data_IF_596967346019
#
_entry.id   IF_596967346019
#
_cell.length_a   1.000
_cell.length_b   1.000
_cell.length_c   1.000
_cell.angle_alpha   90.00
_cell.angle_beta   90.00
_cell.angle_gamma   90.00
#
_symmetry.space_group_name_H-M   'P 1'
#
loop_
_entity.id
_entity.type
_entity.pdbx_description
1 polymer ?
#
# COMPACT_ATOMS: atom_id res chain seq x y z
N UNK A 1 8.64 24.70 1.56
CA UNK A 1 7.81 23.95 2.85
C UNK A 1 8.12 22.76 2.39
N UNK A 2 8.33 21.80 2.85
CA UNK A 2 8.27 20.26 2.33
C UNK A 2 6.60 19.85 2.47
N UNK A 3 5.91 19.37 1.87
CA UNK A 3 4.78 18.70 2.39
C UNK A 3 5.28 17.29 3.07
N UNK A 4 5.05 17.03 4.41
CA UNK A 4 5.31 16.08 4.98
C UNK A 4 4.32 14.67 4.14
N UNK A 5 5.31 13.84 3.89
CA UNK A 5 5.13 12.60 3.02
C UNK A 5 4.26 11.40 3.94
N UNK A 6 2.96 11.61 3.79
CA UNK A 6 1.77 10.19 4.00
C UNK A 6 2.59 9.01 5.28
N UNK A 7 3.37 8.97 4.22
CA UNK A 7 3.92 7.15 4.39
C UNK A 7 4.78 7.35 6.44
N UNK A 8 4.87 8.63 6.54
CA UNK A 8 5.60 8.59 7.43
C UNK A 8 5.20 8.84 8.89
N UNK A 9 4.21 8.82 8.47
CA UNK A 9 3.11 8.78 9.92
C UNK A 9 2.65 7.23 10.08
N UNK A 10 2.98 6.30 9.08
CA UNK A 10 2.58 4.72 9.51
C UNK A 10 3.38 4.07 10.14
N UNK A 11 2.55 3.28 10.71
CA UNK A 11 3.01 2.45 11.32
C UNK A 11 3.45 1.13 10.48
N UNK A 12 4.34 0.19 11.35
CA UNK A 12 4.53 -0.98 10.32
C UNK A 12 5.26 -2.03 10.94
N UNK A 13 3.98 -3.25 11.00
CA UNK A 13 4.71 -4.52 11.75
C UNK A 13 5.17 -5.88 10.93
N UNK A 14 6.51 -6.28 11.14
CA UNK A 14 6.86 -6.96 10.42
C UNK A 14 6.47 -8.61 10.64
N UNK A 15 5.30 -9.28 10.11
CA UNK A 15 4.83 -10.79 10.32
C UNK A 15 5.96 -11.82 10.51
N UNK A 16 7.00 -11.87 9.80
CA UNK A 16 8.33 -12.66 9.96
C UNK A 16 9.40 -11.80 9.34
N UNK A 17 10.60 -12.92 9.60
CA UNK A 17 12.03 -12.40 9.61
C UNK A 17 12.44 -11.98 8.43
N UNK A 18 11.67 -12.40 7.51
CA UNK A 18 12.04 -12.55 6.21
C UNK A 18 11.07 -11.90 4.84
N UNK A 19 9.73 -12.08 5.04
CA UNK A 19 8.94 -11.65 4.03
C UNK A 19 7.54 -11.33 5.52
N UNK A 20 6.62 -10.25 4.67
CA UNK A 20 5.15 -9.89 5.33
C UNK A 20 5.32 -8.70 6.15
N UNK A 21 4.57 -8.04 5.79
CA UNK A 21 4.70 -6.72 6.30
C UNK A 21 3.02 -6.38 6.71
N UNK A 22 2.54 -5.59 7.87
CA UNK A 22 1.44 -5.22 8.11
C UNK A 22 1.69 -3.37 8.18
N UNK A 23 0.66 -2.81 7.23
CA UNK A 23 0.95 -1.48 7.26
C UNK A 23 -0.10 -0.32 8.20
N UNK A 24 -0.14 0.07 9.06
CA UNK A 24 -1.40 0.78 9.65
C UNK A 24 -1.50 2.47 9.87
N UNK A 25 -2.48 2.67 9.82
CA UNK A 25 -2.98 3.74 9.62
C UNK A 25 -3.05 4.76 8.37
N UNK A 26 -2.98 4.05 7.16
CA UNK A 26 -3.42 4.01 5.86
C UNK A 26 -4.78 3.59 5.32
N UNK A 27 -5.46 4.62 5.01
CA UNK A 27 -6.43 4.37 3.54
C UNK A 27 -6.25 4.09 2.71
N UNK A 28 -6.39 3.26 2.03
CA UNK A 28 -6.00 3.06 0.33
C UNK A 28 -7.11 3.34 -0.57
N UNK A 29 -8.19 4.06 0.08
CA UNK A 29 -8.88 5.42 -0.51
C UNK A 29 -8.24 6.63 -1.39
N UNK A 30 -7.02 6.78 -0.60
CA UNK A 30 -6.38 8.12 -0.84
C UNK A 30 -4.91 7.96 -0.73
N UNK A 31 -4.34 6.72 -1.32
CA UNK A 31 -2.94 6.53 -1.59
C UNK A 31 -2.17 7.59 -2.67
N UNK A 32 -1.54 8.52 -2.23
CA UNK A 32 -0.85 9.11 -3.08
C UNK A 32 0.32 8.78 -4.03
N UNK A 33 0.77 9.46 -4.85
CA UNK A 33 1.90 8.73 -5.99
C UNK A 33 3.03 8.56 -4.89
N UNK A 34 3.37 9.61 -3.83
CA UNK A 34 4.60 9.25 -3.14
C UNK A 34 4.39 8.38 -2.34
N UNK A 35 3.71 7.56 -1.48
CA UNK A 35 2.93 6.36 -1.06
C UNK A 35 3.22 5.38 -1.68
N UNK A 36 2.23 5.30 -2.67
CA UNK A 36 2.27 4.47 -3.52
C UNK A 36 4.24 3.67 -4.22
N UNK A 37 4.92 4.53 -4.38
CA UNK A 37 6.13 4.10 -4.29
C UNK A 37 6.39 3.66 -3.27
N UNK A 38 6.36 4.33 -2.31
CA UNK A 38 6.88 3.33 -0.90
C UNK A 38 6.58 2.72 -0.55
N UNK A 39 5.50 2.40 -0.79
CA UNK A 39 4.65 0.87 -0.88
C UNK A 39 5.22 -0.04 -1.72
N UNK A 40 5.31 0.30 -3.12
CA UNK A 40 5.91 -0.62 -3.82
C UNK A 40 7.67 -1.39 -3.81
N UNK A 41 8.27 -0.48 -2.82
CA UNK A 41 9.31 -0.80 -3.00
C UNK A 41 9.94 -1.26 -1.19
N UNK A 42 8.71 -1.13 -0.44
CA UNK A 42 8.26 -2.09 0.52
C UNK A 42 7.96 -3.56 0.13
N UNK A 43 7.08 -3.43 -0.83
CA UNK A 43 6.69 -4.64 -1.04
C UNK A 43 7.51 -5.59 -1.62
N UNK A 44 8.11 -4.72 -2.98
CA UNK A 44 9.68 -5.58 -3.23
C UNK A 44 10.48 -6.30 -2.46
N UNK A 45 10.62 -5.15 -0.85
CA UNK A 45 11.70 -5.72 -0.50
C UNK A 45 10.56 -7.21 0.65
N UNK A 46 8.97 -7.08 1.04
CA UNK A 46 8.93 -7.73 2.22
C UNK A 46 7.93 -8.56 1.37
N UNK A 47 8.13 -8.95 -0.01
CA UNK A 47 7.30 -9.75 -0.82
C UNK A 47 5.88 -9.70 -0.74
N UNK A 48 5.08 -9.25 0.38
CA UNK A 48 3.57 -9.21 0.65
C UNK A 48 3.23 -8.09 2.10
N UNK A 49 2.37 -7.54 1.29
CA UNK A 49 2.06 -6.38 2.52
C UNK A 49 0.04 -6.72 2.93
N UNK A 50 -0.09 -6.38 4.26
CA UNK A 50 -1.19 -6.51 4.98
C UNK A 50 -2.02 -4.82 5.36
N UNK A 51 -2.77 -4.66 4.82
CA UNK A 51 -3.70 -3.90 4.98
C UNK A 51 -5.15 -4.47 5.71
N UNK A 52 -5.22 -4.10 6.92
CA UNK A 52 -6.19 -4.15 7.77
C UNK A 52 -7.34 -2.72 7.75
N UNK A 53 -8.72 -3.33 8.06
CA UNK A 53 -10.01 -2.37 8.11
C UNK A 53 -10.02 -1.44 7.38
N UNK A 54 -9.89 -1.85 6.06
CA UNK A 54 -9.98 -1.19 4.70
C UNK A 54 -11.84 -1.25 4.55
N UNK A 55 -12.14 -0.45 4.40
CA UNK A 55 -13.87 0.27 3.91
C UNK A 55 -13.78 0.94 3.05
N UNK A 56 -13.48 -0.17 1.50
CA UNK A 56 -13.51 0.34 0.18
C UNK A 56 -14.31 0.23 -1.07
N UNK A 57 -14.65 1.02 -1.73
CA UNK A 57 -15.79 0.18 -2.92
C UNK A 57 -14.85 -0.61 -3.69
N UNK A 58 -15.53 -0.82 -4.57
CA UNK A 58 -14.52 -1.80 -5.62
C UNK A 58 -13.97 -0.85 -6.18
N UNK A 59 -14.16 0.77 -6.86
CA UNK A 59 -13.74 1.57 -7.75
C UNK A 59 -12.39 2.01 -7.06
N UNK A 60 -12.13 1.60 -5.81
CA UNK A 60 -11.16 2.61 -4.51
C UNK A 60 -9.83 1.44 -4.95
N UNK A 61 -10.55 0.00 -4.80
CA UNK A 61 -9.49 -0.98 -4.52
C UNK A 61 -9.25 -1.06 -6.23
N UNK A 62 -9.56 -1.07 -7.15
CA UNK A 62 -8.99 -0.97 -8.39
C UNK A 62 -8.23 -0.04 -8.66
N UNK A 63 -8.37 1.28 -8.39
CA UNK A 63 -7.28 2.34 -8.68
C UNK A 63 -6.42 2.66 -8.02
N UNK A 64 -6.35 1.90 -6.50
CA UNK A 64 -4.97 1.50 -5.48
C UNK A 64 -4.14 0.43 -6.39
N UNK A 65 -5.19 -0.94 -6.97
CA UNK A 65 -4.31 -1.63 -7.66
C UNK A 65 -3.17 -1.48 -8.83
N UNK A 66 -3.83 -0.39 -9.81
CA UNK A 66 -3.37 0.65 -10.73
C UNK A 66 -2.56 1.06 -10.58
N UNK A 67 -1.84 1.47 -9.31
CA UNK A 67 -0.75 1.93 -8.72
C UNK A 67 0.59 1.22 -8.92
N UNK A 68 0.48 0.01 -9.19
CA UNK A 68 1.42 -1.27 -9.57
C UNK A 68 1.78 -2.03 -10.52
N UNK A 69 0.63 -1.56 -11.76
CA UNK A 69 0.83 -2.07 -12.87
C UNK A 69 -0.48 -1.96 -13.74
N UNK A 70 -0.58 -2.29 -14.73
CA UNK A 70 -1.80 -2.21 -15.63
C UNK A 70 -2.34 -3.77 -14.62
N UNK A 71 -4.10 -3.59 -15.35
CA UNK A 71 -4.58 -4.27 -14.51
C UNK A 71 -4.72 -5.66 -15.36
N UNK A 72 -4.67 -6.78 -14.72
CA UNK A 72 -4.58 -7.85 -15.87
C UNK A 72 -6.31 -8.46 -15.56
N UNK A 73 -6.56 -8.71 -16.70
CA UNK A 73 -8.12 -9.26 -16.89
C UNK A 73 -7.82 -10.66 -17.20
N UNK A 74 -8.34 -11.63 -15.89
CA UNK A 74 -8.46 -13.25 -16.07
C UNK A 74 -9.61 -13.68 -16.63
N UNK A 75 -9.77 -14.06 -17.48
CA UNK A 75 -10.81 -15.02 -18.52
C UNK A 75 -11.58 -15.98 -17.52
#
# INVERSE_FOLDING_TARGET
MSEAKQYETFEIYHLSPVIGTEVLGIDLSKVDRATAAWLNDLLVERKVLFFRDQEIAEEEHIAFAARFGGLEVHP
#
